data_IF_205565898412
#
_entry.id   IF_205565898412
#
_cell.length_a   1.000
_cell.length_b   1.000
_cell.length_c   1.000
_cell.angle_alpha   90.00
_cell.angle_beta   90.00
_cell.angle_gamma   90.00
#
_symmetry.space_group_name_H-M   'P 1'
#
loop_
_entity.id
_entity.type
_entity.pdbx_description
1 polymer ?
#
# COMPACT_ATOMS: atom_id res chain seq x y z
N UNK A 1 32.43 55.12 -12.08
CA UNK A 1 30.89 54.60 -12.15
C UNK A 1 30.78 53.00 -13.30
N UNK A 2 31.97 53.20 -14.04
CA UNK A 2 32.16 51.83 -15.58
C UNK A 2 32.43 50.50 -14.63
N UNK A 3 33.15 50.14 -13.27
CA UNK A 3 33.84 49.42 -12.90
C UNK A 3 32.95 48.85 -11.74
N UNK A 4 32.46 49.70 -11.33
CA UNK A 4 31.21 48.35 -10.45
C UNK A 4 30.25 47.68 -10.96
N UNK A 5 29.90 48.14 -12.50
CA UNK A 5 28.51 47.39 -12.65
C UNK A 5 28.74 45.87 -13.60
N UNK A 6 30.37 45.31 -13.62
CA UNK A 6 31.01 45.02 -14.49
C UNK A 6 30.67 43.55 -13.05
N UNK A 7 31.43 43.84 -12.12
CA UNK A 7 31.29 43.11 -10.53
C UNK A 7 30.29 42.84 -10.14
N UNK A 8 28.77 43.70 -10.29
CA UNK A 8 27.35 43.37 -9.91
C UNK A 8 26.64 42.18 -10.77
N UNK A 9 27.18 42.33 -12.59
CA UNK A 9 26.87 41.27 -13.01
C UNK A 9 27.31 40.00 -13.14
N UNK A 10 28.77 40.38 -12.84
CA UNK A 10 29.80 39.15 -12.53
C UNK A 10 29.24 38.16 -11.18
N UNK A 11 28.42 39.31 -10.18
CA UNK A 11 28.50 38.51 -8.94
C UNK A 11 26.71 38.11 -9.38
N UNK A 12 26.04 38.63 -10.06
CA UNK A 12 24.27 38.08 -10.50
C UNK A 12 24.56 36.91 -11.46
N UNK A 13 25.28 36.91 -11.62
CA UNK A 13 25.29 35.76 -13.41
C UNK A 13 26.46 34.65 -12.08
N UNK A 14 27.25 34.75 -11.31
CA UNK A 14 27.71 33.87 -10.08
C UNK A 14 26.75 33.22 -9.13
N UNK A 15 25.59 34.25 -8.83
CA UNK A 15 24.16 33.86 -7.55
C UNK A 15 23.24 33.12 -8.65
N UNK A 16 23.09 33.48 -9.66
CA UNK A 16 21.83 32.95 -10.79
C UNK A 16 22.33 32.03 -11.34
N UNK A 17 23.89 31.63 -11.12
CA UNK A 17 24.32 30.45 -11.58
C UNK A 17 24.83 29.74 -10.41
N UNK A 18 24.03 29.72 -9.26
CA UNK A 18 24.23 28.49 -8.23
C UNK A 18 23.86 26.98 -9.14
N UNK A 19 25.39 26.43 -9.68
CA UNK A 19 24.87 25.32 -10.42
C UNK A 19 24.60 24.13 -9.57
N UNK A 20 23.23 24.08 -9.58
CA UNK A 20 22.22 22.81 -8.99
C UNK A 20 22.86 21.65 -10.47
N UNK A 21 24.27 20.64 -9.83
CA UNK A 21 24.22 19.97 -10.75
C UNK A 21 22.57 18.84 -10.44
N UNK A 22 22.19 18.57 -11.80
CA UNK A 22 20.98 18.27 -11.75
C UNK A 22 21.59 16.36 -11.75
N UNK A 23 20.87 15.56 -10.98
CA UNK A 23 21.12 14.04 -10.72
C UNK A 23 21.07 13.15 -12.29
N UNK A 24 22.24 12.55 -12.11
CA UNK A 24 22.92 11.74 -12.68
C UNK A 24 21.81 10.50 -12.66
N UNK A 25 20.78 10.51 -13.57
CA UNK A 25 19.87 9.33 -13.86
C UNK A 25 20.64 8.25 -14.17
N UNK A 26 20.36 7.16 -13.79
CA UNK A 26 21.05 5.41 -14.48
C UNK A 26 19.62 4.67 -14.95
N UNK A 27 19.26 4.73 -16.19
CA UNK A 27 18.19 3.80 -16.49
C UNK A 27 18.77 1.58 -15.73
N UNK A 28 17.37 1.27 -15.43
CA UNK A 28 17.68 0.20 -14.58
C UNK A 28 18.19 -1.21 -16.02
N UNK A 29 17.45 -0.76 -17.05
CA UNK A 29 17.85 -1.65 -17.53
C UNK A 29 18.97 -1.80 -18.40
N UNK A 30 20.36 -0.44 -18.19
CA UNK A 30 21.42 -0.68 -18.51
C UNK A 30 22.00 -1.09 -17.15
N UNK A 31 21.92 -1.88 -15.81
CA UNK A 31 22.15 -2.17 -15.00
C UNK A 31 21.98 -3.58 -15.32
N UNK A 32 20.62 -4.47 -15.69
CA UNK A 32 20.89 -5.64 -16.26
C UNK A 32 22.43 -6.58 -16.61
N UNK A 33 22.76 -7.47 -16.56
CA UNK A 33 23.65 -8.22 -16.51
C UNK A 33 23.24 -8.77 -18.20
N UNK A 34 24.22 -9.21 -19.48
CA UNK A 34 23.89 -9.31 -20.37
C UNK A 34 23.90 -11.08 -20.34
N UNK A 35 22.59 -11.78 -21.12
CA UNK A 35 22.05 -13.06 -21.07
C UNK A 35 23.51 -13.65 -21.85
N UNK A 36 22.90 -14.79 -21.11
CA UNK A 36 23.93 -15.76 -22.00
C UNK A 36 23.36 -16.80 -22.25
N UNK A 37 23.36 -17.01 -23.78
CA UNK A 37 22.25 -18.25 -24.51
C UNK A 37 22.89 -19.31 -24.27
N UNK A 38 21.68 -19.56 -23.72
CA UNK A 38 22.27 -21.45 -22.85
C UNK A 38 21.09 -22.15 -22.96
N UNK A 39 20.76 -23.07 -23.94
CA UNK A 39 19.84 -23.89 -23.89
C UNK A 39 19.34 -25.05 -22.85
N UNK A 40 17.99 -24.53 -22.35
CA UNK A 40 17.34 -25.44 -21.55
C UNK A 40 17.42 -26.34 -21.45
N UNK A 41 17.43 -27.09 -20.15
CA UNK A 41 17.56 -28.91 -20.02
C UNK A 41 16.42 -29.22 -19.59
N UNK A 42 16.41 -30.02 -19.91
CA UNK A 42 14.43 -31.10 -19.47
C UNK A 42 14.78 -31.41 -17.86
N UNK A 43 15.26 -30.61 -17.04
CA UNK A 43 14.98 -31.47 -15.13
C UNK A 43 13.81 -31.31 -14.11
N UNK A 44 13.59 -32.12 -13.88
CA UNK A 44 12.64 -32.26 -12.84
C UNK A 44 12.62 -30.49 -12.21
N UNK A 45 11.51 -29.56 -12.10
CA UNK A 45 11.67 -28.31 -12.01
C UNK A 45 11.06 -28.20 -10.23
N UNK A 46 12.08 -27.87 -9.72
CA UNK A 46 11.21 -27.46 -8.47
C UNK A 46 10.41 -25.95 -8.26
N UNK A 47 9.21 -26.40 -8.07
CA UNK A 47 8.25 -25.07 -7.98
C UNK A 47 8.35 -24.30 -7.04
N UNK A 48 8.31 -22.44 -7.18
CA UNK A 48 8.13 -22.12 -5.78
C UNK A 48 7.42 -20.87 -6.47
N UNK A 49 6.64 -20.10 -5.79
CA UNK A 49 5.91 -18.71 -5.46
C UNK A 49 6.58 -17.66 -5.46
N UNK A 50 7.61 -16.77 -6.32
CA UNK A 50 8.40 -15.95 -6.21
C UNK A 50 7.09 -14.46 -6.34
N UNK A 51 7.49 -13.83 -5.38
CA UNK A 51 6.77 -13.12 -4.53
C UNK A 51 7.30 -11.51 -5.04
N UNK A 52 6.85 -10.64 -4.27
CA UNK A 52 7.76 -9.01 -4.61
C UNK A 52 9.06 -9.27 -3.99
N UNK A 53 10.06 -8.52 -4.37
CA UNK A 53 10.93 -7.57 -4.17
C UNK A 53 11.01 -6.44 -3.25
N UNK A 54 11.36 -6.49 -2.34
CA UNK A 54 10.98 -5.19 -1.68
C UNK A 54 12.93 -4.67 -1.26
N UNK A 55 12.86 -2.87 -1.58
CA UNK A 55 13.98 -2.57 -1.17
C UNK A 55 14.05 -1.60 0.17
N UNK A 56 14.56 -2.59 0.69
CA UNK A 56 14.64 -2.07 2.65
C UNK A 56 15.36 -0.97 2.83
N UNK A 57 16.21 -0.38 1.61
CA UNK A 57 17.50 1.22 1.82
C UNK A 57 16.21 1.92 2.49
N UNK A 58 16.82 2.39 3.35
CA UNK A 58 16.50 4.18 3.47
C UNK A 58 16.07 4.88 2.68
N UNK A 59 16.97 4.80 1.54
CA UNK A 59 17.47 5.99 1.01
C UNK A 59 16.99 5.24 -0.67
N UNK A 60 15.60 4.38 -1.26
CA UNK A 60 15.71 4.23 -2.59
C UNK A 60 16.08 4.70 -4.24
N UNK A 61 15.65 5.97 -3.88
CA UNK A 61 16.44 7.23 -4.71
C UNK A 61 17.84 7.44 -5.21
N UNK A 62 18.27 7.25 -4.02
CA UNK A 62 19.82 7.44 -4.23
C UNK A 62 20.79 5.53 -4.16
N UNK A 63 21.65 6.04 -5.36
CA UNK A 63 22.36 4.90 -5.45
C UNK A 63 24.29 5.62 -5.17
N UNK A 64 24.37 6.92 -5.38
CA UNK A 64 25.82 7.61 -4.80
C UNK A 64 25.63 8.43 -5.34
N UNK A 65 26.90 9.27 -5.10
CA UNK A 65 27.39 10.33 -4.83
C UNK A 65 28.74 10.61 -5.90
N UNK A 66 29.35 11.50 -6.10
CA UNK A 66 30.50 11.68 -6.55
C UNK A 66 31.05 13.11 -7.40
N UNK A 67 32.49 13.70 -6.72
CA UNK A 67 32.57 14.79 -7.01
C UNK A 67 33.03 15.19 -8.63
N UNK A 68 32.85 16.44 -9.04
CA UNK A 68 33.14 16.68 -10.73
C UNK A 68 34.73 17.56 -10.28
N UNK A 69 35.55 17.26 -11.27
CA UNK A 69 36.39 17.96 -11.05
C UNK A 69 36.65 19.65 -11.80
N UNK A 70 36.87 20.28 -10.83
CA UNK A 70 36.64 22.04 -11.65
C UNK A 70 36.08 22.58 -11.12
N UNK A 71 34.74 22.46 -10.12
CA UNK A 71 34.12 22.92 -9.89
C UNK A 71 33.52 22.24 -8.54
N UNK A 72 33.31 22.75 -7.40
CA UNK A 72 32.98 22.70 -5.97
C UNK A 72 31.82 21.79 -5.87
N UNK A 73 31.01 20.91 -6.44
CA UNK A 73 30.37 20.38 -6.65
C UNK A 73 30.58 18.60 -6.35
N UNK A 74 28.82 18.22 -6.02
CA UNK A 74 28.90 16.77 -6.15
C UNK A 74 28.20 16.31 -6.66
N UNK A 75 27.78 15.35 -8.01
CA UNK A 75 26.64 14.67 -8.40
C UNK A 75 26.27 13.67 -7.92
N UNK A 76 24.90 13.90 -7.36
CA UNK A 76 24.49 12.73 -7.16
C UNK A 76 23.96 12.05 -8.23
N UNK A 77 23.23 9.88 -8.42
CA UNK A 77 23.28 9.47 -8.78
C UNK A 77 22.12 8.74 -8.13
N UNK A 78 20.45 8.09 -8.88
CA UNK A 78 19.43 8.27 -8.83
C UNK A 78 19.20 6.77 -9.87
N UNK A 79 18.13 6.30 -9.30
CA UNK A 79 17.90 4.76 -10.72
C UNK A 79 16.18 6.05 -11.55
N UNK A 80 16.37 5.38 -12.68
CA UNK A 80 15.31 5.78 -13.05
C UNK A 80 13.69 4.99 -13.01
N UNK A 81 14.16 4.15 -12.14
CA UNK A 81 12.75 2.74 -11.32
C UNK A 81 13.29 2.28 -10.43
N UNK A 82 12.42 1.64 -9.58
CA UNK A 82 12.71 0.91 -8.44
C UNK A 82 13.63 -0.28 -8.70
N UNK A 83 14.98 -0.10 -8.24
CA UNK A 83 16.08 -0.72 -8.56
C UNK A 83 15.96 -2.59 -7.99
N UNK A 84 15.04 -2.82 -7.16
CA UNK A 84 14.27 -4.09 -7.12
C UNK A 84 14.03 -4.93 -8.29
N UNK A 85 13.79 -4.33 -9.16
CA UNK A 85 13.53 -4.53 -10.49
C UNK A 85 14.42 -5.27 -11.32
N UNK A 86 15.86 -5.15 -10.74
CA UNK A 86 17.23 -5.63 -11.69
C UNK A 86 17.55 -6.62 -10.50
N UNK A 87 17.88 -6.70 -9.35
CA UNK A 87 17.53 -8.18 -8.35
C UNK A 87 16.44 -8.96 -8.65
N UNK A 88 15.41 -8.58 -8.66
CA UNK A 88 14.37 -9.81 -9.39
C UNK A 88 14.70 -10.40 -10.67
N UNK A 89 15.06 -9.68 -11.40
CA UNK A 89 15.31 -10.62 -12.70
C UNK A 89 16.42 -10.96 -12.76
N UNK A 90 17.77 -10.90 -11.87
CA UNK A 90 18.84 -11.59 -11.63
C UNK A 90 18.12 -12.62 -10.50
N UNK A 91 17.73 -12.48 -9.69
CA UNK A 91 16.96 -14.19 -9.20
C UNK A 91 16.51 -15.06 -10.03
N UNK A 92 15.16 -14.62 -10.55
CA UNK A 92 14.23 -15.00 -11.85
C UNK A 92 15.43 -16.27 -12.61
N UNK A 93 16.25 -15.34 -12.92
CA UNK A 93 17.62 -16.11 -13.78
C UNK A 93 18.18 -16.92 -13.95
N UNK A 94 18.87 -16.83 -12.54
CA UNK A 94 20.30 -17.51 -11.69
C UNK A 94 19.03 -18.73 -11.13
N UNK A 95 17.61 -18.83 -10.71
CA UNK A 95 17.17 -19.52 -10.17
C UNK A 95 16.51 -20.32 -11.09
N UNK A 96 16.07 -19.98 -12.51
CA UNK A 96 15.46 -20.75 -13.42
C UNK A 96 16.61 -22.03 -13.84
N UNK A 97 18.53 -20.83 -14.00
CA UNK A 97 18.98 -21.71 -14.24
C UNK A 97 19.35 -23.44 -13.37
N UNK A 98 19.17 -23.16 -11.92
CA UNK A 98 19.13 -24.42 -10.64
C UNK A 98 18.17 -24.74 -10.85
N UNK A 99 16.81 -24.75 -12.16
CA UNK A 99 15.43 -25.72 -11.69
C UNK A 99 15.00 -25.24 -11.28
N UNK A 100 14.78 -24.07 -10.45
CA UNK A 100 13.72 -23.37 -9.65
C UNK A 100 13.12 -22.36 -10.24
N UNK A 101 11.97 -22.64 -10.58
CA UNK A 101 11.32 -22.06 -11.33
C UNK A 101 9.72 -21.59 -10.92
N UNK A 102 9.12 -20.38 -11.28
CA UNK A 102 8.16 -20.31 -11.27
C UNK A 102 6.66 -20.81 -11.11
N UNK A 103 5.85 -21.41 -10.16
CA UNK A 103 5.13 -22.13 -10.30
C UNK A 103 3.97 -22.64 -8.95
N UNK A 104 2.90 -22.96 -9.37
CA UNK A 104 2.11 -23.23 -8.09
C UNK A 104 2.89 -24.11 -7.06
N UNK A 105 2.90 -23.60 -5.60
CA UNK A 105 3.69 -23.95 -4.90
C UNK A 105 3.23 -23.33 -3.42
N UNK A 106 3.90 -24.30 -2.36
CA UNK A 106 2.91 -24.01 -0.88
C UNK A 106 4.33 -23.20 -0.43
N UNK A 107 5.89 -23.42 -1.15
CA UNK A 107 7.03 -22.27 -1.11
C UNK A 107 6.89 -21.49 -1.49
N UNK A 108 6.79 -20.13 -0.88
CA UNK A 108 7.17 -18.80 -1.23
C UNK A 108 8.87 -18.00 -1.50
N UNK A 109 9.27 -17.36 -2.32
CA UNK A 109 10.45 -16.86 -2.05
C UNK A 109 10.34 -15.50 -2.48
N UNK A 110 10.91 -14.88 -1.49
CA UNK A 110 11.21 -13.73 -1.05
C UNK A 110 12.07 -12.62 -1.41
N UNK A 111 12.25 -11.51 -1.74
CA UNK A 111 13.74 -10.67 -1.56
C UNK A 111 13.83 -9.59 -0.75
N UNK A 112 14.79 -9.53 -0.31
CA UNK A 112 14.84 -8.11 0.38
C UNK A 112 16.34 -7.62 -0.09
N UNK A 113 16.47 -6.18 -0.98
CA UNK A 113 17.56 -5.63 -1.59
C UNK A 113 17.44 -5.01 0.46
N UNK A 114 19.02 -5.13 0.46
CA UNK A 114 19.61 -4.59 1.38
C UNK A 114 20.91 -3.31 1.08
N UNK A 115 21.37 -3.65 0.11
CA UNK A 115 22.12 -1.98 -0.12
C UNK A 115 22.36 -2.26 -1.96
N UNK A 116 22.51 -1.32 -2.60
CA UNK A 116 22.53 -0.95 -3.84
C UNK A 116 23.21 0.44 -3.70
N UNK A 117 24.61 0.07 -3.86
CA UNK A 117 25.21 1.61 -3.76
C UNK A 117 26.57 1.73 -4.26
N UNK A 118 27.20 2.98 -5.22
CA UNK A 118 28.20 3.15 -5.78
C UNK A 118 28.77 4.24 -4.82
N UNK A 119 29.84 4.09 -4.15
CA UNK A 119 30.41 5.21 -3.62
C UNK A 119 31.26 6.43 -4.24
N UNK A 120 31.52 7.47 -3.38
CA UNK A 120 32.84 8.67 -3.80
C UNK A 120 33.79 8.09 -4.58
N UNK A 121 33.62 8.91 -5.46
CA UNK A 121 34.99 8.79 -6.34
C UNK A 121 36.21 9.31 -5.54
N UNK A 122 37.41 8.75 -4.74
CA UNK A 122 38.18 9.30 -4.45
C UNK A 122 39.33 9.93 -4.85
N UNK A 123 40.32 10.90 -4.48
CA UNK A 123 41.63 11.25 -5.26
C UNK A 123 42.32 9.89 -6.06
N UNK A 124 41.83 8.51 -5.50
CA UNK A 124 42.25 7.44 -6.30
C UNK A 124 41.76 7.09 -7.63
N UNK A 125 40.39 7.49 -8.21
CA UNK A 125 39.92 7.79 -9.64
C UNK A 125 39.00 6.48 -9.61
N UNK A 126 39.09 5.88 -8.49
CA UNK A 126 38.47 4.42 -8.56
C UNK A 126 36.86 4.32 -7.60
N UNK A 127 35.63 4.28 -8.00
CA UNK A 127 34.50 3.87 -7.44
C UNK A 127 34.47 2.56 -6.88
N UNK A 128 33.76 2.34 -5.89
CA UNK A 128 33.41 0.79 -5.38
C UNK A 128 31.66 1.04 -5.33
N UNK A 129 31.76 0.43 -6.02
CA UNK A 129 30.02 -0.46 -6.09
C UNK A 129 29.55 -1.54 -5.22
N UNK A 130 28.13 -1.64 -4.53
CA UNK A 130 28.39 -2.90 -3.82
C UNK A 130 26.85 -2.95 -3.59
N UNK A 131 26.07 -4.65 -3.75
CA UNK A 131 24.54 -4.85 -3.49
C UNK A 131 24.64 -5.63 -2.62
N UNK A 132 23.67 -5.87 -2.17
CA UNK A 132 22.74 -7.19 -1.54
C UNK A 132 22.01 -7.55 -1.72
N UNK A 133 21.44 -8.54 -1.87
CA UNK A 133 20.32 -8.92 -1.90
C UNK A 133 19.72 -10.42 -0.61
N UNK A 134 19.03 -9.88 0.21
CA UNK A 134 18.17 -11.34 0.53
C UNK A 134 17.43 -12.14 0.16
N UNK A 135 17.18 -13.43 -0.18
CA UNK A 135 16.48 -14.32 -0.62
C UNK A 135 16.19 -14.98 0.60
N UNK A 136 14.95 -15.35 0.57
CA UNK A 136 13.85 -15.73 1.88
C UNK A 136 12.96 -16.74 1.15
N UNK A 137 13.00 -17.79 1.52
CA UNK A 137 12.03 -18.87 1.32
C UNK A 137 11.04 -19.45 2.23
N UNK A 138 10.36 -19.73 2.38
CA UNK A 138 9.05 -20.02 3.11
C UNK A 138 7.88 -20.71 3.09
N UNK A 139 7.65 -21.67 3.79
CA UNK A 139 6.31 -22.36 3.70
C UNK A 139 5.23 -21.28 3.92
N UNK A 140 4.30 -21.33 3.35
CA UNK A 140 3.36 -20.11 3.09
C UNK A 140 1.75 -21.17 3.66
N UNK A 141 2.39 -22.03 4.55
CA UNK A 141 0.79 -23.10 5.13
C UNK A 141 1.12 -22.34 7.02
N UNK A 142 2.92 -22.41 6.86
CA UNK A 142 3.46 -22.33 8.77
C UNK A 142 3.76 -21.22 8.69
N UNK A 143 4.18 -20.77 7.89
CA UNK A 143 5.20 -18.54 7.58
C UNK A 143 6.51 -19.42 8.04
N UNK A 144 6.80 -21.05 8.20
CA UNK A 144 8.03 -21.57 8.88
C UNK A 144 9.03 -20.94 7.23
N UNK A 145 10.24 -20.35 8.13
CA UNK A 145 11.52 -19.94 7.22
C UNK A 145 12.34 -21.01 6.93
N UNK A 146 12.25 -21.73 5.59
CA UNK A 146 12.99 -22.86 5.30
C UNK A 146 14.37 -22.47 4.94
N UNK A 147 14.70 -21.24 4.16
CA UNK A 147 16.23 -21.05 3.73
C UNK A 147 16.19 -19.56 4.04
N UNK A 148 17.39 -19.02 3.89
CA UNK A 148 17.19 -17.53 3.87
C UNK A 148 18.87 -17.60 3.64
N UNK A 149 19.70 -16.53 2.72
CA UNK A 149 20.68 -16.07 2.27
C UNK A 149 21.34 -14.76 1.73
N UNK A 150 22.08 -14.17 2.05
CA UNK A 150 22.20 -12.91 1.50
C UNK A 150 23.66 -13.29 0.11
N UNK A 151 23.09 -12.60 -0.86
CA UNK A 151 24.17 -12.27 -1.92
C UNK A 151 24.76 -11.42 -2.30
N UNK A 152 25.99 -11.27 -1.98
CA UNK A 152 26.73 -10.19 -2.35
C UNK A 152 27.35 -9.83 -3.66
N UNK A 153 27.22 -8.49 -3.70
CA UNK A 153 28.40 -8.06 -5.36
C UNK A 153 28.93 -7.14 -5.09
N UNK A 154 29.81 -7.01 -5.63
CA UNK A 154 30.91 -5.68 -5.41
C UNK A 154 32.22 -5.68 -6.77
N UNK A 155 32.08 -4.09 -6.86
CA UNK A 155 32.92 -4.05 -8.04
C UNK A 155 33.70 -2.40 -7.56
N UNK A 156 34.84 -3.04 -8.07
CA UNK A 156 35.47 -1.31 -8.83
C UNK A 156 35.30 -0.89 -10.01
N UNK A 157 35.65 0.28 -10.29
CA UNK A 157 35.70 0.80 -11.72
C UNK A 157 35.70 3.08 -11.69
N UNK A 158 35.49 3.27 -12.83
CA UNK A 158 35.80 4.25 -12.74
C UNK A 158 34.68 5.34 -13.70
N UNK A 159 33.41 4.32 -13.31
CA UNK A 159 32.13 4.73 -14.22
C UNK A 159 31.52 4.73 -13.18
N UNK A 160 29.77 5.15 -12.68
CA UNK A 160 29.28 4.22 -11.56
C UNK A 160 28.63 3.94 -12.53
N UNK A 161 27.95 3.75 -13.42
CA UNK A 161 27.05 2.91 -14.13
C UNK A 161 27.59 1.63 -14.21
N UNK A 162 28.50 1.72 -14.75
CA UNK A 162 29.65 0.07 -15.13
C UNK A 162 29.50 -0.30 -13.87
N UNK A 163 30.62 0.26 -12.92
CA UNK A 163 30.61 -0.13 -11.54
C UNK A 163 29.20 -0.85 -11.15
N UNK A 164 28.59 -0.28 -11.05
CA UNK A 164 27.02 -0.95 -10.67
C UNK A 164 26.71 -2.08 -10.89
N UNK A 165 26.70 -2.19 -12.87
CA UNK A 165 26.55 -2.84 -13.44
C UNK A 165 27.30 -4.72 -13.36
N UNK A 166 28.56 -3.90 -13.21
CA UNK A 166 29.88 -5.05 -12.51
C UNK A 166 29.60 -5.83 -11.06
N UNK A 167 29.03 -5.23 -9.95
CA UNK A 167 28.82 -5.13 -8.62
C UNK A 167 27.38 -6.40 -9.01
N UNK A 168 26.38 -5.85 -10.04
CA UNK A 168 24.97 -6.80 -10.31
C UNK A 168 25.92 -8.18 -10.75
N UNK A 169 26.41 -7.95 -11.91
CA UNK A 169 27.27 -9.51 -12.03
C UNK A 169 27.89 -9.84 -11.29
N UNK A 170 28.22 -9.56 -10.22
CA UNK A 170 29.63 -10.35 -9.37
C UNK A 170 28.31 -11.04 -8.23
N UNK A 171 27.00 -10.06 -7.75
CA UNK A 171 26.15 -10.72 -6.87
C UNK A 171 25.06 -11.57 -7.69
N UNK A 172 25.12 -12.06 -9.20
CA UNK A 172 24.41 -13.09 -10.39
C UNK A 172 25.11 -14.02 -9.85
N UNK A 173 26.72 -13.92 -9.91
CA UNK A 173 27.66 -15.51 -9.90
C UNK A 173 28.23 -15.71 -8.62
N UNK A 174 27.66 -14.68 -7.53
CA UNK A 174 27.79 -15.46 -6.19
C UNK A 174 26.60 -16.15 -6.20
N UNK A 175 25.50 -15.99 -6.44
CA UNK A 175 24.06 -16.80 -6.11
C UNK A 175 24.05 -17.76 -7.54
N UNK A 176 24.49 -18.06 -8.51
CA UNK A 176 24.85 -19.02 -9.44
C UNK A 176 26.14 -20.30 -8.72
N UNK A 177 26.70 -19.57 -7.67
CA UNK A 177 27.49 -20.92 -7.56
C UNK A 177 27.19 -21.17 -6.19
N UNK A 178 25.95 -20.43 -5.51
CA UNK A 178 25.09 -21.10 -4.21
C UNK A 178 24.18 -22.05 -4.65
N UNK A 179 24.78 -23.72 -4.13
CA UNK A 179 23.48 -24.85 -4.28
C UNK A 179 23.66 -24.97 -3.18
N UNK A 180 23.07 -23.77 -1.47
CA UNK A 180 22.52 -24.32 -0.47
C UNK A 180 21.12 -24.36 -0.80
N UNK A 181 20.49 -23.75 -1.60
CA UNK A 181 19.07 -23.69 -1.95
C UNK A 181 18.97 -25.58 -2.87
N UNK A 182 19.61 -25.90 -3.50
CA UNK A 182 18.95 -26.86 -3.78
C UNK A 182 19.38 -28.42 -3.07
N UNK A 183 19.48 -27.87 -1.70
CA UNK A 183 19.31 -29.16 -0.60
C UNK A 183 17.99 -29.31 -0.14
N UNK A 184 16.99 -28.36 -0.37
CA UNK A 184 15.52 -28.33 -0.49
C UNK A 184 15.02 -28.68 -2.12
N UNK A 185 15.49 -28.47 -3.04
CA UNK A 185 14.99 -29.15 -4.15
C UNK A 185 15.42 -30.66 -3.96
N UNK A 186 16.45 -31.13 -3.77
CA UNK A 186 16.37 -32.28 -3.76
C UNK A 186 15.64 -32.85 -2.53
N UNK A 187 15.37 -32.22 -1.36
CA UNK A 187 14.35 -33.16 -0.43
C UNK A 187 13.13 -32.95 -0.79
N UNK A 188 12.65 -32.31 -1.55
CA UNK A 188 11.29 -31.90 -2.58
C UNK A 188 11.45 -33.17 -3.99
N UNK A 189 12.38 -33.59 -4.17
CA UNK A 189 12.43 -34.48 -5.33
C UNK A 189 12.74 -36.10 -4.78
N UNK A 190 13.32 -36.04 -3.55
CA UNK A 190 13.11 -37.08 -3.21
C UNK A 190 11.91 -37.50 -2.01
N UNK A 191 10.50 -36.44 -2.02
CA UNK A 191 9.36 -36.60 -1.82
C UNK A 191 8.62 -37.46 -2.96
N UNK A 192 9.24 -37.56 -4.09
CA UNK A 192 8.80 -37.92 -5.59
C UNK A 192 8.15 -36.74 -6.18
N UNK A 193 8.44 -35.26 -5.93
CA UNK A 193 7.95 -34.49 -6.68
C UNK A 193 6.57 -34.45 -5.68
N UNK A 194 6.19 -34.74 -4.97
CA UNK A 194 5.11 -34.80 -3.93
C UNK A 194 4.97 -33.69 -3.45
N UNK A 195 4.37 -31.91 -3.45
CA UNK A 195 4.25 -31.29 -2.26
C UNK A 195 3.54 -31.96 -1.42
N UNK A 196 3.76 -31.66 -0.17
CA UNK A 196 3.34 -32.27 1.34
C UNK A 196 1.95 -32.04 1.46
N UNK A 197 1.15 -32.30 0.54
CA UNK A 197 -0.26 -32.33 0.22
C UNK A 197 -0.48 -33.59 -0.09
N UNK A 198 0.04 -34.65 -0.42
CA UNK A 198 0.06 -36.02 -1.07
C UNK A 198 -0.41 -37.22 0.60
N UNK A 199 -0.33 -36.78 2.10
CA UNK A 199 -0.31 -37.52 2.91
C UNK A 199 -1.73 -36.76 4.51
N UNK A 200 -2.87 -37.89 3.50
CA UNK A 200 -4.08 -37.97 4.29
C UNK A 200 -4.22 -36.41 4.76
N UNK A 201 -4.72 -35.40 4.09
CA UNK A 201 -6.08 -34.62 4.26
C UNK A 201 -7.28 -34.96 3.15
N UNK A 202 -8.10 -35.29 3.70
CA UNK A 202 -9.66 -35.12 2.81
C UNK A 202 -9.49 -34.00 2.59
N UNK A 203 -9.59 -33.80 1.14
CA UNK A 203 -9.60 -32.19 0.78
C UNK A 203 -11.25 -31.80 1.12
N UNK A 204 -10.83 -30.40 2.16
CA UNK A 204 -12.30 -29.77 1.56
C UNK A 204 -12.55 -29.27 0.37
N UNK A 205 -13.22 -29.52 -0.65
CA UNK A 205 -13.15 -28.41 -2.02
C UNK A 205 -12.70 -27.48 -2.02
N UNK A 206 -11.47 -26.93 -2.15
CA UNK A 206 -10.75 -25.90 -2.31
C UNK A 206 -11.67 -25.07 -3.85
N UNK A 207 -12.85 -24.98 -3.27
CA UNK A 207 -14.14 -23.69 -4.31
C UNK A 207 -12.93 -22.37 -4.13
N UNK A 208 -12.73 -22.14 -5.40
CA UNK A 208 -12.12 -20.82 -5.26
C UNK A 208 -12.53 -19.96 -4.17
N UNK A 209 -12.07 -19.29 -3.27
CA UNK A 209 -12.39 -18.74 -2.65
C UNK A 209 -13.81 -17.93 -3.31
N UNK A 210 -15.13 -18.25 -2.76
CA UNK A 210 -16.00 -17.72 -3.18
C UNK A 210 -16.16 -16.41 -2.33
N UNK A 211 -15.98 -15.15 -2.45
CA UNK A 211 -15.45 -14.10 -1.95
C UNK A 211 -17.22 -13.98 -1.21
N UNK A 212 -17.14 -14.43 -0.30
CA UNK A 212 -18.23 -14.63 0.64
C UNK A 212 -19.14 -14.00 1.13
N UNK A 213 -18.50 -12.63 1.17
CA UNK A 213 -19.40 -11.50 1.45
C UNK A 213 -20.44 -10.94 0.02
N UNK A 214 -19.96 -11.78 -1.50
CA UNK A 214 -20.88 -11.37 -2.52
C UNK A 214 -22.47 -12.17 -2.22
N UNK A 215 -22.47 -13.85 -1.49
CA UNK A 215 -23.59 -13.89 -0.59
C UNK A 215 -24.20 -13.20 0.41
N UNK A 216 -24.80 -11.99 0.22
CA UNK A 216 -25.30 -10.93 1.10
C UNK A 216 -26.73 -12.11 1.84
N UNK A 217 -26.36 -12.16 2.79
CA UNK A 217 -27.50 -12.66 3.85
C UNK A 217 -28.83 -12.43 3.80
N UNK A 218 -29.99 -12.60 3.85
CA UNK A 218 -31.16 -12.31 3.94
C UNK A 218 -31.50 -11.98 5.59
N UNK A 219 -31.35 -11.01 6.38
CA UNK A 219 -30.64 -10.56 7.80
C UNK A 219 -32.39 -11.07 8.35
N UNK A 220 -33.56 -10.99 7.55
CA UNK A 220 -34.54 -10.87 7.98
C UNK A 220 -35.16 -9.51 8.56
N UNK A 221 -34.80 -8.21 8.05
CA UNK A 221 -34.67 -7.32 8.57
C UNK A 221 -36.13 -6.82 8.90
N UNK A 222 -36.85 -5.55 9.39
CA UNK A 222 -37.42 -4.99 9.64
C UNK A 222 -36.93 -3.76 8.91
N UNK A 223 -37.85 -3.28 7.82
CA UNK A 223 -37.59 -2.22 7.41
C UNK A 223 -37.48 -0.73 8.45
N UNK A 224 -36.28 0.05 8.03
CA UNK A 224 -35.74 0.75 8.73
C UNK A 224 -36.07 1.98 8.29
N UNK A 225 -36.79 2.66 7.86
CA UNK A 225 -37.60 3.83 6.97
C UNK A 225 -36.80 5.17 7.33
N UNK A 226 -36.41 5.31 8.87
CA UNK A 226 -35.85 6.51 9.33
C UNK A 226 -34.26 6.22 9.05
N UNK A 227 -33.88 5.65 9.03
CA UNK A 227 -32.07 5.20 8.59
C UNK A 227 -31.71 5.97 7.27
N UNK A 228 -30.80 6.63 7.51
CA UNK A 228 -29.89 7.17 6.22
C UNK A 228 -28.31 6.44 6.73
N UNK A 229 -27.63 6.22 5.12
CA UNK A 229 -26.63 6.32 4.81
C UNK A 229 -25.82 7.32 3.69
N UNK A 230 -24.81 7.32 3.69
CA UNK A 230 -24.09 7.89 2.56
C UNK A 230 -22.98 6.98 2.48
N UNK A 231 -22.71 6.55 1.13
CA UNK A 231 -21.71 5.55 0.72
C UNK A 231 -21.20 5.92 -0.02
N UNK A 232 -19.58 6.42 -0.37
CA UNK A 232 -18.94 6.85 -1.18
C UNK A 232 -17.81 5.82 -1.20
N UNK A 233 -17.45 5.89 -2.82
CA UNK A 233 -16.72 4.76 -3.02
C UNK A 233 -16.13 5.23 -4.46
N UNK A 234 -14.58 5.87 -4.36
CA UNK A 234 -13.65 6.16 -5.26
C UNK A 234 -12.38 5.52 -5.63
N UNK A 235 -13.00 5.09 -7.04
CA UNK A 235 -11.69 4.30 -7.36
C UNK A 235 -10.95 4.62 -8.57
N UNK A 236 -11.88 5.47 -9.46
CA UNK A 236 -10.96 5.79 -10.71
C UNK A 236 -11.16 7.49 -10.11
N UNK A 237 -10.13 8.12 -10.16
CA UNK A 237 -9.89 9.66 -9.72
C UNK A 237 -9.35 10.16 -11.18
N UNK A 238 -9.94 11.66 -11.16
CA UNK A 238 -9.42 12.59 -12.32
C UNK A 238 -8.03 12.69 -12.66
N UNK A 239 -7.24 12.43 -11.57
CA UNK A 239 -5.43 12.97 -12.03
C UNK A 239 -4.84 12.46 -10.88
N UNK A 240 -5.49 11.20 -10.64
CA UNK A 240 -4.93 10.44 -9.10
C UNK A 240 -4.80 8.98 -9.18
N UNK A 241 -4.00 8.33 -8.94
CA UNK A 241 -3.76 7.11 -8.78
C UNK A 241 -4.88 6.26 -9.23
N UNK A 242 -5.00 4.82 -9.16
CA UNK A 242 -6.29 4.22 -8.94
C UNK A 242 -6.22 3.62 -7.43
N UNK A 243 -7.23 3.67 -6.83
CA UNK A 243 -7.89 3.27 -5.52
C UNK A 243 -8.47 1.82 -5.29
N UNK A 244 -8.04 0.66 -5.57
CA UNK A 244 -7.73 -0.47 -6.24
C UNK A 244 -9.64 -1.20 -5.48
N UNK A 245 -10.90 -1.22 -6.04
CA UNK A 245 -11.78 -1.67 -5.07
C UNK A 245 -12.80 -0.81 -4.58
N UNK A 246 -11.95 0.63 -4.27
CA UNK A 246 -12.87 1.45 -3.31
C UNK A 246 -14.20 1.62 -4.42
N UNK A 247 -14.66 1.80 -5.01
CA UNK A 247 -16.02 1.40 -5.93
C UNK A 247 -16.65 0.21 -5.50
N UNK A 248 -15.86 -1.29 -5.82
CA UNK A 248 -16.80 -2.53 -5.89
C UNK A 248 -17.19 -2.22 -4.33
N UNK A 249 -16.03 -2.22 -3.14
CA UNK A 249 -16.42 -2.09 -1.89
C UNK A 249 -17.44 -1.41 -1.56
N UNK A 250 -17.41 -0.23 -1.73
CA UNK A 250 -18.67 1.14 -1.79
C UNK A 250 -20.29 0.10 -2.02
N UNK A 251 -20.17 -0.39 -3.69
CA UNK A 251 -21.34 -0.77 -3.96
C UNK A 251 -21.91 -2.48 -2.96
N UNK A 252 -20.86 -2.81 -2.33
CA UNK A 252 -21.58 -4.36 -1.80
C UNK A 252 -21.82 -3.67 -0.30
N UNK A 253 -21.25 -2.81 0.11
CA UNK A 253 -21.70 -2.02 1.53
C UNK A 253 -23.06 -1.48 1.24
N UNK A 254 -23.22 -0.97 0.24
CA UNK A 254 -24.75 -0.02 -0.31
C UNK A 254 -25.51 -1.42 -0.45
N UNK A 255 -25.34 -3.28 -0.95
CA UNK A 255 -26.32 -3.96 -0.32
C UNK A 255 -26.55 -4.72 0.54
N UNK A 256 -25.05 -4.46 1.62
CA UNK A 256 -25.29 -5.11 2.85
C UNK A 256 -26.69 -4.06 3.34
N UNK A 257 -26.40 -3.00 3.27
CA UNK A 257 -27.60 -1.60 4.19
C UNK A 257 -28.84 -1.92 3.66
N UNK A 258 -28.78 -2.42 2.77
CA UNK A 258 -30.12 -2.72 1.95
C UNK A 258 -30.94 -4.28 2.69
N UNK A 259 -29.98 -5.17 2.88
CA UNK A 259 -30.49 -6.43 3.51
C UNK A 259 -30.24 -5.98 4.92
N UNK A 260 -29.82 -5.30 5.69
CA UNK A 260 -29.87 -4.63 7.06
C UNK A 260 -31.42 -3.88 7.10
N UNK A 261 -31.89 -3.86 6.31
CA UNK A 261 -33.69 -3.07 6.01
C UNK A 261 -33.45 -1.52 5.69
N UNK A 262 -32.63 -0.66 5.13
CA UNK A 262 -31.94 0.32 5.11
C UNK A 262 -33.16 0.71 3.39
N UNK A 263 -33.84 1.53 3.38
CA UNK A 263 -34.57 1.87 2.10
C UNK A 263 -33.77 2.50 1.20
N UNK A 264 -33.93 1.90 -0.12
CA UNK A 264 -33.05 2.10 -0.95
C UNK A 264 -32.70 3.89 -1.08
N UNK A 265 -33.99 4.84 -1.30
CA UNK A 265 -34.28 6.19 -1.15
C UNK A 265 -34.03 6.55 0.36
N UNK A 266 -33.05 5.67 0.96
CA UNK A 266 -32.14 6.39 2.37
C UNK A 266 -30.66 6.10 2.24
N UNK A 267 -30.47 5.68 1.12
CA UNK A 267 -29.00 5.61 0.84
C UNK A 267 -28.67 6.16 -0.43
N UNK A 268 -27.56 7.55 0.01
CA UNK A 268 -26.96 8.32 -0.78
C UNK A 268 -25.85 7.36 -1.50
N UNK A 269 -25.73 6.84 -2.73
CA UNK A 269 -24.78 6.36 -3.37
C UNK A 269 -24.28 6.61 -4.29
N UNK A 270 -22.60 7.28 -3.76
CA UNK A 270 -21.47 8.76 -4.92
C UNK A 270 -20.32 7.47 -5.04
N UNK A 271 -20.17 7.73 -6.67
CA UNK A 271 -18.92 6.52 -6.89
C UNK A 271 -18.36 7.94 -8.12
N UNK A 272 -16.82 7.43 -7.96
CA UNK A 272 -16.22 7.48 -9.24
C UNK A 272 -16.28 9.20 -10.08
N UNK A 273 -16.85 9.77 -11.14
CA UNK A 273 -16.72 10.87 -11.44
C UNK A 273 -17.97 11.57 -11.19
N UNK A 274 -18.83 11.34 -10.55
CA UNK A 274 -19.83 11.81 -9.44
C UNK A 274 -19.50 12.41 -7.76
N UNK A 275 -18.27 11.43 -7.43
CA UNK A 275 -17.98 11.64 -6.38
C UNK A 275 -17.12 12.71 -6.38
N UNK A 276 -17.58 14.03 -6.88
CA UNK A 276 -17.41 15.20 -7.08
C UNK A 276 -17.34 16.31 -5.54
N UNK A 277 -15.77 16.99 -5.25
CA UNK A 277 -15.88 17.50 -4.01
C UNK A 277 -17.88 18.58 -3.43
N UNK A 278 -17.89 19.20 -4.62
CA UNK A 278 -19.70 19.89 -4.48
C UNK A 278 -20.52 18.23 -4.02
N UNK A 279 -20.53 17.31 -4.58
CA UNK A 279 -21.34 15.91 -4.72
C UNK A 279 -21.54 15.54 -3.26
N UNK A 280 -20.24 15.35 -2.60
CA UNK A 280 -20.21 14.99 -1.56
C UNK A 280 -20.23 15.80 -0.22
N UNK A 281 -19.99 17.45 -0.32
CA UNK A 281 -20.63 18.26 0.30
C UNK A 281 -22.39 18.47 -0.09
N UNK A 282 -22.74 18.40 -0.98
CA UNK A 282 -24.13 18.48 -0.96
C UNK A 282 -25.31 17.38 -0.36
N UNK A 283 -24.31 15.91 -0.44
CA UNK A 283 -24.93 14.86 0.49
C UNK A 283 -24.75 14.89 2.19
N UNK A 284 -23.79 15.42 2.40
CA UNK A 284 -23.18 15.64 3.81
C UNK A 284 -24.31 17.09 4.68
N UNK A 285 -24.02 18.02 3.95
CA UNK A 285 -24.53 19.35 4.40
C UNK A 285 -25.70 19.37 3.82
N UNK A 286 -26.30 19.05 2.66
CA UNK A 286 -27.52 19.46 2.28
C UNK A 286 -28.53 18.13 2.58
N UNK A 287 -28.27 16.92 1.58
CA UNK A 287 -29.02 15.97 1.85
C UNK A 287 -29.46 15.03 3.49
N UNK A 288 -28.09 15.09 4.07
CA UNK A 288 -28.18 14.50 5.76
C UNK A 288 -29.42 15.50 6.56
N UNK A 289 -29.30 16.76 6.40
CA UNK A 289 -29.90 17.52 7.19
C UNK A 289 -31.80 17.42 6.91
N UNK A 290 -31.44 17.38 5.47
CA UNK A 290 -32.98 17.25 5.23
C UNK A 290 -34.11 16.09 5.13
N UNK A 291 -32.94 15.38 5.93
CA UNK A 291 -33.80 13.95 5.78
C UNK A 291 -33.92 13.12 7.46
N UNK A 292 -32.85 13.87 7.87
CA UNK A 292 -32.49 13.26 9.56
C UNK A 292 -33.76 13.50 10.33
N UNK A 293 -34.17 12.18 11.02
CA UNK A 293 -35.55 12.80 12.19
C UNK A 293 -34.39 12.00 13.46
N UNK A 294 -35.04 12.56 14.66
CA UNK A 294 -34.40 12.16 15.99
C UNK A 294 -34.20 10.80 16.68
N UNK A 295 -34.82 9.95 15.54
CA UNK A 295 -34.91 8.06 15.79
C UNK A 295 -33.72 8.09 14.88
N UNK A 296 -33.12 8.37 13.95
CA UNK A 296 -32.71 8.03 12.35
C UNK A 296 -31.18 7.61 12.99
N UNK A 297 -30.43 6.18 12.69
CA UNK A 297 -29.25 6.12 12.73
C UNK A 297 -28.56 6.20 11.35
N UNK A 298 -27.70 7.08 11.48
CA UNK A 298 -26.88 7.17 10.12
C UNK A 298 -25.93 6.78 9.73
N UNK A 299 -24.87 6.11 8.43
CA UNK A 299 -23.86 5.01 8.30
C UNK A 299 -23.36 6.03 7.20
N UNK A 300 -22.34 6.81 7.20
CA UNK A 300 -21.08 6.80 6.19
C UNK A 300 -20.55 5.93 6.33
N UNK A 301 -20.08 5.83 4.70
CA UNK A 301 -18.96 4.43 4.59
C UNK A 301 -18.49 5.25 3.49
N UNK A 302 -16.70 5.27 3.79
CA UNK A 302 -15.68 5.74 2.66
C UNK A 302 -14.86 5.03 2.51
N UNK A 303 -14.27 4.85 1.03
CA UNK A 303 -13.18 4.28 0.85
C UNK A 303 -12.38 4.72 -0.85
N UNK A 304 -11.44 5.08 -0.51
CA UNK A 304 -10.79 5.88 -1.76
C UNK A 304 -9.60 6.29 -0.72
N UNK A 305 -8.68 7.64 -1.32
CA UNK A 305 -7.86 8.36 -1.34
C UNK A 305 -8.41 8.88 0.15
N UNK A 306 -6.85 9.40 1.11
CA UNK A 306 -7.09 10.30 2.18
C UNK A 306 -6.03 11.16 1.81
N UNK A 307 -5.53 12.47 2.56
CA UNK A 307 -4.63 12.84 2.20
C UNK A 307 -4.78 13.91 3.84
N UNK A 308 -2.92 13.97 4.39
CA UNK A 308 -3.00 15.11 5.11
C UNK A 308 -2.31 16.59 4.81
N UNK A 309 -2.79 17.18 5.15
CA UNK A 309 -2.45 18.31 4.72
C UNK A 309 -1.23 18.63 5.38
N UNK A 310 -0.48 19.22 4.16
CA UNK A 310 1.15 18.99 4.43
C UNK A 310 1.96 20.01 5.46
N UNK A 311 1.00 21.15 5.77
CA UNK A 311 0.89 22.09 6.33
C UNK A 311 0.60 21.84 7.85
N UNK A 312 -0.26 21.46 8.33
CA UNK A 312 -0.92 21.35 9.64
C UNK A 312 -1.36 19.98 9.87
N UNK A 313 -1.13 18.84 8.92
CA UNK A 313 -1.19 17.23 9.25
C UNK A 313 -2.66 16.84 9.29
N UNK A 314 -3.42 18.37 9.08
CA UNK A 314 -5.10 18.03 9.23
C UNK A 314 -5.88 16.86 7.55
N UNK A 315 -6.75 15.74 8.30
CA UNK A 315 -6.74 14.99 7.38
C UNK A 315 -7.58 15.01 6.64
N UNK A 316 -7.76 14.89 5.34
CA UNK A 316 -9.05 14.90 4.57
C UNK A 316 -9.28 13.82 3.68
N UNK A 317 -10.65 13.43 3.23
CA UNK A 317 -10.79 12.87 1.86
C UNK A 317 -10.60 13.34 0.82
N UNK A 318 -10.37 12.66 0.05
CA UNK A 318 -10.01 13.48 -1.74
C UNK A 318 -11.03 13.03 -2.39
N UNK A 319 -11.91 14.16 -3.04
CA UNK A 319 -12.89 13.71 -3.69
C UNK A 319 -12.17 13.74 -5.05
N UNK A 320 -13.04 12.52 -6.30
CA UNK A 320 -12.73 12.32 -7.67
C UNK A 320 -12.03 13.57 -8.14
N UNK A 321 -11.95 14.81 -8.04
CA UNK A 321 -12.40 15.98 -8.91
C UNK A 321 -10.88 16.52 -7.91
N UNK A 322 -10.31 15.94 -6.77
CA UNK A 322 -9.33 16.57 -5.64
C UNK A 322 -7.56 16.71 -6.22
N UNK A 323 -7.37 17.73 -5.86
CA UNK A 323 -5.64 18.10 -6.60
C UNK A 323 -5.17 17.66 -4.70
N UNK A 324 -3.84 16.71 -4.26
CA UNK A 324 -3.41 16.90 -3.33
C UNK A 324 -2.54 18.48 -3.24
N UNK A 325 -1.95 18.75 -4.20
CA UNK A 325 -1.56 20.29 -3.69
C UNK A 325 -2.08 21.18 -3.55
N UNK A 326 -3.61 21.42 -3.75
CA UNK A 326 -4.60 21.79 -3.33
C UNK A 326 -5.67 21.82 -2.51
N UNK A 327 -5.36 20.67 -1.46
CA UNK A 327 -6.05 20.00 -0.83
C UNK A 327 -6.95 20.53 0.02
N UNK A 328 -6.74 21.95 0.88
CA UNK A 328 -7.61 22.92 1.66
C UNK A 328 -8.66 23.37 1.01
N UNK A 329 -8.42 23.14 -1.01
CA UNK A 329 -9.52 24.01 -1.63
C UNK A 329 -10.35 22.73 -2.30
N UNK A 330 -9.34 21.89 -2.48
CA UNK A 330 -9.91 20.25 -3.31
C UNK A 330 -10.33 19.19 -2.40
N UNK A 331 -9.81 19.20 -1.44
CA UNK A 331 -10.28 18.18 -0.62
C UNK A 331 -11.15 18.33 0.35
N UNK A 332 -11.75 17.18 0.96
CA UNK A 332 -13.08 17.61 2.30
C UNK A 332 -12.58 17.19 3.38
N UNK A 333 -12.32 18.26 4.30
CA UNK A 333 -11.27 17.83 5.85
C UNK A 333 -12.58 17.02 6.71
N UNK A 334 -12.18 16.21 7.37
CA UNK A 334 -11.94 15.10 8.25
C UNK A 334 -13.17 15.94 9.24
N UNK A 335 -12.35 16.57 9.79
CA UNK A 335 -12.76 17.98 10.89
C UNK A 335 -14.33 18.10 10.26
N UNK A 336 -14.62 18.52 9.27
CA UNK A 336 -15.67 18.98 8.76
C UNK A 336 -16.57 18.25 8.82
N UNK A 337 -16.28 16.88 8.38
CA UNK A 337 -17.03 15.96 8.30
C UNK A 337 -18.05 15.96 9.72
N UNK A 338 -17.21 15.62 10.54
CA UNK A 338 -17.65 15.22 12.06
C UNK A 338 -17.97 16.65 12.84
N UNK A 339 -17.79 17.84 12.72
CA UNK A 339 -18.52 18.64 12.47
C UNK A 339 -19.87 18.57 11.95
N UNK A 340 -20.16 18.35 10.88
CA UNK A 340 -21.47 18.76 10.10
C UNK A 340 -21.99 17.55 10.39
N UNK A 341 -21.98 16.28 11.06
CA UNK A 341 -22.55 14.75 11.41
C UNK A 341 -22.85 15.02 12.26
N UNK A 342 -22.29 15.62 13.31
CA UNK A 342 -22.53 15.92 15.04
C UNK A 342 -23.40 17.04 15.34
N UNK A 343 -23.80 17.63 14.10
CA UNK A 343 -24.85 18.82 14.16
C UNK A 343 -26.39 18.26 13.90
N UNK A 344 -26.41 16.90 13.16
CA UNK A 344 -27.52 16.49 13.35
C UNK A 344 -28.11 15.95 14.30
N UNK A 345 -29.64 16.42 14.62
CA UNK A 345 -30.64 15.48 15.58
C UNK A 345 -30.28 14.05 15.30
N UNK A 346 -29.35 13.28 15.13
CA UNK A 346 -29.39 11.68 14.44
C UNK A 346 -29.66 11.41 16.18
N UNK A 347 -29.97 9.85 16.22
CA UNK A 347 -30.02 9.01 17.80
C UNK A 347 -28.45 8.52 17.88
N UNK A 348 -27.70 8.03 16.52
CA UNK A 348 -26.80 7.51 16.07
C UNK A 348 -25.68 7.88 14.96
N UNK A 349 -24.62 8.00 14.70
CA UNK A 349 -24.00 8.25 13.56
C UNK A 349 -22.48 7.41 14.00
N UNK A 350 -22.83 6.71 12.74
CA UNK A 350 -21.57 5.66 12.15
C UNK A 350 -20.84 5.74 11.32
N UNK A 351 -19.30 6.18 11.22
CA UNK A 351 -18.63 6.81 10.41
C UNK A 351 -17.90 5.45 9.99
N UNK A 352 -17.32 4.89 8.72
CA UNK A 352 -16.50 3.84 8.09
C UNK A 352 -16.13 4.11 7.45
N UNK A 353 -14.25 4.41 8.06
CA UNK A 353 -13.11 5.40 6.53
C UNK A 353 -12.38 3.85 6.43
N UNK A 354 -12.62 3.48 5.00
CA UNK A 354 -11.86 2.64 4.59
C UNK A 354 -10.59 3.24 3.37
N UNK A 355 -9.73 3.99 4.07
CA UNK A 355 -9.02 4.73 3.94
C UNK A 355 -7.73 5.65 4.83
N UNK A 356 -5.99 5.59 4.20
CA UNK A 356 -5.19 5.73 5.00
C UNK A 356 -4.93 7.67 4.26
N UNK A 357 -4.81 8.04 5.58
CA UNK A 357 -4.67 9.53 5.69
C UNK A 357 -3.00 9.67 5.70
N UNK A 358 -2.04 9.34 6.16
CA UNK A 358 -0.51 8.84 6.61
C UNK A 358 0.39 9.30 5.00
N UNK A 359 -0.19 10.10 3.67
CA UNK A 359 0.26 10.54 2.64
C UNK A 359 1.04 8.99 2.16
N UNK A 360 0.93 7.94 2.32
CA UNK A 360 1.92 6.89 2.02
C UNK A 360 0.92 5.65 1.72
N UNK A 361 0.83 4.89 0.74
CA UNK A 361 0.21 3.59 0.42
C UNK A 361 -0.56 3.48 0.21
N UNK A 362 -1.51 2.30 -0.55
CA UNK A 362 -2.74 2.14 -1.32
C UNK A 362 -3.64 3.19 -1.34
N UNK A 363 -3.99 3.49 -0.71
CA UNK A 363 -5.29 5.01 -0.56
C UNK A 363 -5.07 5.98 -0.11
N UNK A 364 -4.10 6.66 0.07
CA UNK A 364 -3.78 7.87 0.55
C UNK A 364 -2.32 8.39 -0.97
N UNK A 365 -2.76 9.89 -0.81
CA UNK A 365 -1.61 10.73 -2.00
C UNK A 365 -1.47 11.60 -1.03
N UNK A 366 -0.07 12.40 -1.45
CA UNK A 366 0.27 13.30 -1.36
C UNK A 366 0.68 14.64 -2.48
N UNK A 367 0.80 15.72 -1.54
CA UNK A 367 1.62 16.61 -2.77
C UNK A 367 2.65 16.41 -3.38
N UNK A 368 3.04 16.69 -4.48
CA UNK A 368 4.41 16.42 -5.10
C UNK A 368 5.49 17.34 -4.12
N UNK A 369 6.53 16.50 -4.36
CA UNK A 369 7.29 17.00 -3.71
C UNK A 369 7.25 16.94 -1.75
N UNK A 370 6.02 16.76 -1.65
CA UNK A 370 5.79 16.78 0.07
C UNK A 370 6.37 15.41 0.73
N UNK A 371 7.18 15.39 1.77
CA UNK A 371 6.92 14.26 2.45
C UNK A 371 5.96 13.58 3.68
N UNK A 372 5.85 12.60 3.66
CA UNK A 372 4.63 12.04 4.25
C UNK A 372 5.19 12.70 6.18
N UNK A 373 4.37 13.44 6.79
CA UNK A 373 3.92 13.75 7.62
C UNK A 373 3.35 12.65 9.08
N UNK A 374 4.08 12.44 10.06
CA UNK A 374 3.55 11.94 11.12
C UNK A 374 2.22 12.82 11.44
N UNK A 375 0.89 12.40 11.43
CA UNK A 375 -0.37 12.60 11.23
C UNK A 375 -0.39 13.49 13.13
N UNK A 376 -0.47 14.22 12.75
CA UNK A 376 -0.71 15.17 14.29
C UNK A 376 -2.60 14.17 14.67
N UNK A 377 -2.42 13.37 15.71
CA UNK A 377 -3.53 13.28 16.22
C UNK A 377 -4.19 13.83 17.04
N UNK A 378 -5.23 15.40 16.44
CA UNK A 378 -5.98 15.64 16.38
C UNK A 378 -7.00 14.86 16.93
N UNK A 379 -7.49 14.43 17.73
CA UNK A 379 -8.66 13.52 18.05
C UNK A 379 -9.18 14.35 18.32
N UNK A 380 -10.25 14.69 17.27
CA UNK A 380 -11.68 15.47 17.29
C UNK A 380 -12.50 14.68 18.20
N UNK A 381 -12.82 15.93 18.88
CA UNK A 381 -13.48 15.54 20.29
C UNK A 381 -14.98 14.92 19.56
N UNK A 382 -15.03 13.89 19.54
CA UNK A 382 -16.17 13.23 18.59
C UNK A 382 -17.74 13.35 19.96
N UNK A 383 -18.67 13.62 19.14
CA UNK A 383 -20.11 13.80 19.77
C UNK A 383 -20.49 12.46 20.38
N UNK A 384 -21.09 12.29 21.26
CA UNK A 384 -21.75 11.37 22.17
C UNK A 384 -22.06 10.01 21.52
N UNK A 385 -23.37 10.65 20.15
CA UNK A 385 -24.27 9.73 19.43
C UNK A 385 -22.96 9.11 18.87
N UNK A 386 -21.73 9.69 18.14
CA UNK A 386 -20.76 9.29 17.30
C UNK A 386 -19.73 8.36 17.70
N UNK A 387 -19.96 7.66 16.30
CA UNK A 387 -18.20 5.86 16.70
C UNK A 387 -17.62 6.21 14.81
N UNK A 388 -16.46 6.48 15.33
CA UNK A 388 -16.13 5.93 13.37
C UNK A 388 -14.75 5.18 13.96
N UNK A 389 -15.39 4.13 13.05
CA UNK A 389 -13.95 2.84 12.69
C UNK A 389 -13.12 3.26 11.49
N UNK A 390 -12.15 3.47 11.48
CA UNK A 390 -10.87 3.36 10.47
C UNK A 390 -10.63 1.97 10.03
N UNK A 391 -9.58 1.86 8.68
CA UNK A 391 -9.37 1.05 8.45
C UNK A 391 -7.74 0.56 9.03
N UNK A 392 -6.97 1.74 9.14
CA UNK A 392 -5.40 1.93 9.98
C UNK A 392 -5.65 3.02 11.06
N UNK A 393 -4.37 3.20 11.51
CA UNK A 393 -3.80 3.39 13.06
C UNK A 393 -3.50 4.73 12.58
N UNK A 394 -2.80 5.66 13.08
CA UNK A 394 -1.51 6.58 13.00
C UNK A 394 -1.32 6.67 11.50
N UNK A 395 0.33 6.47 11.31
CA UNK A 395 0.75 6.84 9.96
C UNK A 395 0.17 5.48 9.10
N UNK A 396 -0.38 4.08 9.43
CA UNK A 396 -0.51 3.10 9.23
C UNK A 396 -0.80 3.47 7.51
N UNK A 397 -0.63 2.09 6.76
CA UNK A 397 -0.69 2.57 5.51
C UNK A 397 -2.75 1.34 5.03
N UNK A 398 -3.60 1.78 4.37
CA UNK A 398 -4.69 0.70 4.14
C UNK A 398 -4.27 -0.08 2.51
N UNK A 399 -4.60 -1.10 2.63
CA UNK A 399 -4.52 -2.16 1.76
C UNK A 399 -5.55 -2.53 1.15
N UNK A 400 -5.40 -3.00 -0.49
CA UNK A 400 -6.36 -3.92 -1.24
C UNK A 400 -5.71 -5.59 -1.56
N UNK A 401 -6.89 -6.28 -1.41
CA UNK A 401 -6.39 -7.99 -1.67
C UNK A 401 -6.84 -8.33 -3.10
N UNK A 402 -6.09 -8.42 -3.71
CA UNK A 402 -6.46 -9.10 -5.06
C UNK A 402 -7.32 -10.46 -5.28
N UNK A 403 -6.85 -11.62 -4.11
CA UNK A 403 -7.70 -12.47 -3.85
C UNK A 403 -9.04 -12.45 -3.32
N UNK A 404 -8.81 -11.47 -2.78
CA UNK A 404 -10.52 -11.18 -1.89
C UNK A 404 -11.35 -9.93 -2.91
N UNK A 405 -10.65 -9.64 -3.95
CA UNK A 405 -11.31 -8.73 -4.81
C UNK A 405 -12.09 -7.56 -3.70
N UNK A 406 -11.40 -7.01 -2.74
CA UNK A 406 -11.61 -6.58 -1.77
C UNK A 406 -10.74 -5.21 -1.10
N UNK A 407 -10.71 -3.93 -0.62
CA UNK A 407 -10.18 -3.76 0.52
C UNK A 407 -10.37 -5.01 1.96
N UNK A 408 -8.77 -4.62 2.37
CA UNK A 408 -8.61 -5.95 3.94
C UNK A 408 -9.83 -5.72 4.79
N UNK A 409 -10.34 -4.70 4.96
CA UNK A 409 -10.87 -3.83 6.41
C UNK A 409 -11.93 -3.76 5.61
N UNK A 410 -12.69 -3.97 4.40
CA UNK A 410 -14.13 -3.49 4.32
C UNK A 410 -14.16 -4.96 3.99
N UNK A 411 -13.29 -6.33 3.43
CA UNK A 411 -14.20 -7.35 3.91
C UNK A 411 -14.22 -8.45 4.80
N UNK A 412 -13.68 -8.33 5.63
CA UNK A 412 -13.46 -9.07 7.01
C UNK A 412 -14.90 -7.71 7.73
N UNK A 413 -15.46 -6.66 7.80
CA UNK A 413 -15.77 -5.99 8.64
C UNK A 413 -17.45 -6.67 7.95
N UNK A 414 -17.71 -7.08 6.50
CA UNK A 414 -18.54 -7.21 5.83
C UNK A 414 -18.94 -8.84 6.60
N UNK A 415 -17.50 -9.75 5.96
CA UNK A 415 -17.84 -10.91 6.59
C UNK A 415 -18.07 -11.18 8.49
N UNK A 416 -17.31 -10.38 9.21
CA UNK A 416 -17.73 -10.14 10.20
C UNK A 416 -19.60 -10.20 10.60
N UNK A 417 -20.09 -9.17 9.92
CA UNK A 417 -21.35 -8.76 9.71
C UNK A 417 -22.32 -10.29 9.33
N UNK A 418 -21.86 -10.83 8.38
CA UNK A 418 -22.45 -11.87 7.77
C UNK A 418 -22.43 -13.09 9.11
N UNK A 419 -21.35 -13.15 9.38
CA UNK A 419 -21.08 -14.39 10.61
C UNK A 419 -21.78 -13.49 11.57
N UNK A 420 -22.81 -12.86 11.94
CA UNK A 420 -23.63 -12.90 13.01
C UNK A 420 -23.35 -11.56 14.19
N UNK A 421 -22.08 -10.65 13.71
CA UNK A 421 -21.98 -9.43 14.78
C UNK A 421 -22.83 -8.42 14.57
N UNK A 422 -23.46 -8.47 15.69
CA UNK A 422 -24.25 -7.01 15.52
C UNK A 422 -24.20 -5.66 16.21
N UNK A 423 -22.47 -5.59 16.88
CA UNK A 423 -22.24 -4.39 16.82
C UNK A 423 -20.98 -3.80 16.61
N UNK A 424 -20.60 -2.50 16.15
CA UNK A 424 -19.22 -1.86 15.58
C UNK A 424 -18.40 -2.32 16.36
N UNK A 425 -18.52 -2.09 17.88
CA UNK A 425 -17.57 -2.66 19.01
C UNK A 425 -17.45 -4.15 18.46
N UNK A 426 -18.26 -4.85 18.48
CA UNK A 426 -17.98 -6.46 18.29
C UNK A 426 -17.45 -6.83 17.10
N UNK A 427 -17.82 -5.74 16.01
CA UNK A 427 -16.99 -6.07 14.62
C UNK A 427 -15.81 -5.96 15.09
N UNK A 428 -15.72 -4.18 14.93
CA UNK A 428 -14.19 -3.99 15.42
C UNK A 428 -12.81 -4.68 16.39
N UNK A 429 -13.35 -5.83 17.39
CA UNK A 429 -12.76 -6.75 18.37
C UNK A 429 -12.63 -7.82 17.76
N UNK A 430 -13.53 -8.57 16.47
CA UNK A 430 -13.64 -9.41 15.65
C UNK A 430 -12.53 -9.15 14.31
N UNK A 431 -12.43 -8.21 13.94
CA UNK A 431 -11.44 -8.35 12.58
C UNK A 431 -10.41 -7.67 12.80
N UNK A 432 -10.05 -7.10 14.10
CA UNK A 432 -9.09 -6.60 14.11
C UNK A 432 -7.53 -7.50 14.26
N UNK A 433 -7.40 -8.68 15.07
CA UNK A 433 -6.43 -9.56 14.34
C UNK A 433 -6.29 -10.39 12.27
N UNK A 434 -7.72 -10.61 12.11
CA UNK A 434 -7.72 -10.79 11.02
C UNK A 434 -6.84 -9.70 9.70
N UNK A 435 -7.42 -8.57 10.25
CA UNK A 435 -6.88 -7.20 9.43
C UNK A 435 -5.75 -7.05 9.27
N UNK A 436 -4.57 -7.59 11.00
CA UNK A 436 -3.44 -7.14 11.09
C UNK A 436 -2.78 -8.17 10.49
N UNK A 437 -3.48 -9.56 10.32
CA UNK A 437 -2.59 -10.65 10.11
C UNK A 437 -2.77 -10.97 8.60
N UNK A 438 -4.04 -10.64 7.68
CA UNK A 438 -3.53 -10.64 6.52
C UNK A 438 -2.92 -9.25 5.93
N UNK A 439 -2.42 -8.06 6.44
CA UNK A 439 -2.31 -6.90 6.45
C UNK A 439 -0.02 -7.84 6.31
N UNK A 440 0.19 -7.80 7.07
CA UNK A 440 1.10 -8.79 7.82
C UNK A 440 2.04 -9.80 6.81
N UNK A 441 0.57 -10.36 6.44
CA UNK A 441 1.16 -11.16 5.20
C UNK A 441 1.90 -10.87 3.48
N UNK A 442 1.30 -9.42 3.67
CA UNK A 442 1.99 -8.56 2.63
C UNK A 442 2.63 -7.94 2.97
N UNK A 443 4.02 -7.61 3.76
CA UNK A 443 4.24 -6.98 4.41
C UNK A 443 4.10 -5.59 4.45
N UNK A 444 2.73 -5.17 5.00
CA UNK A 444 1.89 -4.32 5.70
C UNK A 444 1.77 -3.87 6.63
N UNK A 445 2.01 -2.65 7.63
CA UNK A 445 1.41 -2.49 8.68
C UNK A 445 -0.14 -2.03 8.39
N UNK A 446 -1.43 -2.95 8.94
CA UNK A 446 -2.65 -1.96 9.10
C UNK A 446 -3.46 -2.54 10.26
N UNK A 447 -3.49 -1.58 10.88
CA UNK A 447 -4.69 -2.18 12.15
C UNK A 447 -5.85 -1.70 12.32
N UNK A 448 -6.42 -1.26 12.18
CA UNK A 448 -8.25 -0.65 12.24
C UNK A 448 -8.25 -0.18 14.06
N UNK A 449 -8.85 1.26 13.48
CA UNK A 449 -9.32 1.96 15.10
C UNK A 449 -10.45 2.21 14.86
N UNK A 450 -10.80 2.34 16.23
CA UNK A 450 -12.50 2.77 17.01
C UNK A 450 -12.14 3.92 17.83
N UNK A 451 -13.37 4.98 17.46
CA UNK A 451 -13.37 5.94 18.30
C UNK A 451 -14.85 6.42 18.39
N UNK A 452 -15.22 6.69 19.75
CA UNK A 452 -14.16 6.77 21.14
C UNK A 452 -14.21 4.78 20.95
N UNK A 453 -13.20 4.79 22.53
CA UNK A 453 -13.01 3.57 22.69
C UNK A 453 -14.17 2.56 23.48
N UNK A 454 -14.29 1.01 22.87
CA UNK A 454 -15.11 -0.15 22.63
C UNK A 454 -16.01 0.06 24.29
N UNK A 455 -15.05 0.64 25.29
CA UNK A 455 -16.15 0.09 26.47
C UNK A 455 -16.84 1.24 26.62
N UNK A 456 -17.06 2.43 25.81
CA UNK A 456 -17.74 3.47 25.77
C UNK A 456 -19.00 3.52 24.60
N UNK A 457 -18.85 1.85 24.15
CA UNK A 457 -19.82 1.59 22.83
C UNK A 457 -20.90 0.70 23.42
N UNK A 458 -20.81 -0.01 24.89
CA UNK A 458 -21.50 -0.87 25.13
C UNK A 458 -22.86 -0.77 24.99
N UNK A 459 -23.52 -1.76 24.49
CA UNK A 459 -25.23 -1.42 24.17
C UNK A 459 -25.61 -0.49 23.03
N UNK A 460 -24.87 0.02 22.46
CA UNK A 460 -25.07 1.39 21.66
C UNK A 460 -24.51 0.46 19.65
N UNK A 461 -24.65 1.65 18.87
CA UNK A 461 -24.15 1.35 17.56
C UNK A 461 -24.31 0.03 17.17
N UNK A 462 -25.41 -0.68 17.62
CA UNK A 462 -25.73 -2.23 16.66
C UNK A 462 -25.88 -1.46 15.12
N UNK A 463 -25.58 -2.23 14.33
CA UNK A 463 -25.55 -2.27 12.59
C UNK A 463 -26.53 -3.43 12.90
N UNK A 464 -27.33 -4.26 13.56
CA UNK A 464 -28.10 -5.49 13.51
C UNK A 464 -28.71 -5.51 14.73
N UNK A 465 -30.29 -5.47 14.94
CA UNK A 465 -31.24 -5.66 16.01
C UNK A 465 -31.26 -6.82 16.20
#
# INVERSE_FOLDING_TARGET
>A
MKWHLKYLLFAIVVMLCGCMFLPRVIPISELMPRQKTENASKEVVFPVVIGRFFDERSNRNFLGQYDTFGSAGTVTIVPDRDISEVFEAIARRSLKHKGIEEGRSIFSLKGAVQRANVGAMPMSRVMNAEVLLELTLVDSRTGARLWQKTFQGVATGHNPKTTLALAFQDMETSLDKDDSILALKQTFLASGGKLPEDIERKEPEVKKPVVDIHNIPDFKATPLANDLAVVIGIENYQGLPKSDFSKSDAGIVKDYLKALGFAERNIEFVTDEKATKSKIETAIEGWLPNKVKGDSRIIVYYSGHGAPNPTTGEAFIVPYDGDPNYLSITGYPLKRLYDNLGKLQAAEVIVLLDTCFSGAGGRSVLAKGARPLVMTSQSAVLPQNMVVLSATQGSQITTSSQEKGHGIFTYYFLKALKNGKKSVAEIYEHIKPYVEDDAKSINVQQSPSINPDVERLRGRFLLRK
#
